data_IF_581511718993
#
_entry.id   IF_581511718993
#
_cell.length_a   1.000
_cell.length_b   1.000
_cell.length_c   1.000
_cell.angle_alpha   90.00
_cell.angle_beta   90.00
_cell.angle_gamma   90.00
#
_symmetry.space_group_name_H-M   'P 1'
#
loop_
_entity.id
_entity.type
_entity.pdbx_description
1 polymer ?
#
# COMPACT_ATOMS: atom_id res chain seq x y z
N UNK A 1 -8.78 -10.12 -7.89
CA UNK A 1 -7.65 -11.19 -7.44
C UNK A 1 -7.34 -12.39 -6.94
N UNK A 2 -8.17 -13.87 -7.25
CA UNK A 2 -8.42 -14.64 -6.78
C UNK A 2 -6.61 -15.69 -7.38
N UNK A 3 -6.43 -15.32 -8.37
CA UNK A 3 -5.05 -16.16 -8.97
C UNK A 3 -3.97 -15.60 -8.28
N UNK A 4 -3.84 -14.46 -8.53
CA UNK A 4 -2.32 -13.55 -8.58
C UNK A 4 -2.32 -13.64 -6.67
N UNK A 5 -3.02 -13.39 -5.60
CA UNK A 5 -2.91 -13.80 -4.37
C UNK A 5 -2.70 -15.09 -4.13
N UNK A 6 -2.95 -15.91 -4.63
CA UNK A 6 -2.99 -17.18 -4.50
C UNK A 6 -1.92 -18.06 -4.74
N UNK A 7 -0.96 -17.78 -5.61
CA UNK A 7 0.16 -17.53 -6.55
C UNK A 7 1.15 -17.35 -5.41
N UNK A 8 0.95 -15.56 -5.14
CA UNK A 8 1.63 -15.41 -3.96
C UNK A 8 2.04 -15.92 -2.68
N UNK A 9 1.11 -16.48 -2.32
CA UNK A 9 0.33 -17.38 -0.75
C UNK A 9 1.99 -19.11 -1.22
N UNK A 10 1.66 -19.41 -2.82
CA UNK A 10 2.30 -20.26 -2.66
C UNK A 10 3.63 -20.16 -2.26
N UNK A 11 4.11 -19.30 -3.55
CA UNK A 11 5.48 -18.54 -3.09
C UNK A 11 5.82 -18.02 -1.86
N UNK A 12 5.50 -17.61 -1.13
CA UNK A 12 5.50 -17.72 0.45
C UNK A 12 5.93 -19.06 1.17
N UNK A 13 5.51 -20.16 0.78
CA UNK A 13 5.46 -21.22 1.26
C UNK A 13 6.90 -22.47 0.69
N UNK A 14 6.75 -21.70 -0.41
CA UNK A 14 7.98 -22.37 -1.18
C UNK A 14 9.49 -21.27 -0.82
N UNK A 15 9.54 -20.13 -0.74
CA UNK A 15 10.64 -19.52 -0.52
C UNK A 15 10.22 -18.46 0.10
N UNK A 16 10.21 -19.00 1.48
CA UNK A 16 9.82 -16.83 2.41
C UNK A 16 9.98 -15.95 2.45
N UNK A 17 12.07 -15.88 2.62
CA UNK A 17 12.79 -14.89 2.35
C UNK A 17 12.55 -13.97 0.76
N UNK A 18 12.73 -14.83 0.12
CA UNK A 18 12.78 -14.20 -1.35
C UNK A 18 11.03 -13.41 -1.83
N UNK A 19 10.15 -14.30 -1.51
CA UNK A 19 8.83 -13.68 -1.69
C UNK A 19 8.81 -12.06 -0.50
N UNK A 20 9.11 -12.30 0.33
CA UNK A 20 9.33 -11.27 1.51
C UNK A 20 9.75 -9.38 1.30
N UNK A 21 10.80 -10.66 0.40
CA UNK A 21 12.04 -9.33 -0.04
C UNK A 21 10.45 -8.57 -1.66
N UNK A 22 10.54 -9.30 -2.39
CA UNK A 22 9.85 -9.09 -3.62
C UNK A 22 8.37 -8.41 -2.87
N UNK A 23 7.91 -9.08 -2.46
CA UNK A 23 6.85 -8.33 -1.78
C UNK A 23 6.99 -6.54 -1.14
N UNK A 24 7.79 -6.55 -0.67
CA UNK A 24 8.70 -5.25 -0.12
C UNK A 24 9.03 -4.58 -0.95
N UNK A 25 9.71 -4.74 -2.14
CA UNK A 25 10.08 -4.39 -3.52
C UNK A 25 8.96 -3.49 -4.16
N UNK A 26 8.06 -4.42 -4.27
CA UNK A 26 7.02 -3.93 -5.37
C UNK A 26 6.00 -3.16 -4.39
N UNK A 27 5.68 -3.08 -3.32
CA UNK A 27 4.80 -2.32 -1.99
C UNK A 27 6.09 -0.59 -2.48
N UNK A 28 7.22 -1.17 -1.96
CA UNK A 28 7.67 0.59 -1.58
C UNK A 28 8.00 1.26 -3.12
N UNK A 29 8.21 0.39 -4.11
CA UNK A 29 8.42 1.24 -5.35
C UNK A 29 6.53 1.31 -6.59
N UNK A 30 5.73 1.18 -5.77
CA UNK A 30 4.56 1.01 -6.46
C UNK A 30 4.31 2.25 -7.18
N UNK A 31 4.07 2.36 -8.33
CA UNK A 31 4.14 3.70 -9.23
C UNK A 31 2.64 3.26 -10.13
N UNK A 32 1.72 4.54 -9.96
CA UNK A 32 0.78 3.73 -10.70
C UNK A 32 0.73 4.03 -12.06
N UNK A 33 -0.13 2.93 -12.48
CA UNK A 33 -0.37 2.54 -13.71
C UNK A 33 -1.36 3.72 -14.37
N UNK A 34 -0.54 4.40 -16.01
CA UNK A 34 -0.94 6.12 -16.46
C UNK A 34 -0.06 6.98 -16.12
N UNK A 35 1.37 6.92 -15.34
CA UNK A 35 1.75 7.87 -14.65
C UNK A 35 2.43 8.63 -16.00
N UNK A 36 2.74 8.13 -17.03
CA UNK A 36 3.36 8.77 -18.02
C UNK A 36 2.02 9.38 -19.15
N UNK A 37 1.17 9.12 -18.57
CA UNK A 37 0.01 9.82 -19.63
C UNK A 37 -0.29 10.95 -19.70
N UNK A 38 -0.53 11.97 -20.56
CA UNK A 38 -0.75 13.49 -20.36
C UNK A 38 -2.12 13.02 -19.25
N UNK A 39 -1.80 14.79 -19.06
CA UNK A 39 -3.15 14.81 -17.72
C UNK A 39 -3.18 14.14 -16.56
N UNK A 40 -2.13 13.31 -16.54
CA UNK A 40 -2.11 11.92 -15.31
C UNK A 40 -2.74 12.84 -13.86
N UNK A 41 -1.48 13.82 -13.61
CA UNK A 41 -1.55 14.56 -12.60
C UNK A 41 -2.71 15.30 -12.11
N UNK A 42 -3.36 16.27 -12.99
CA UNK A 42 -4.80 16.39 -12.98
C UNK A 42 -5.66 15.70 -12.70
N UNK A 43 -5.87 14.57 -13.42
CA UNK A 43 -6.76 13.12 -13.12
C UNK A 43 -6.83 12.38 -12.46
N UNK A 44 -5.41 12.31 -11.67
CA UNK A 44 -5.12 11.90 -10.16
C UNK A 44 -5.66 12.71 -9.01
N UNK A 45 -5.74 13.97 -9.29
CA UNK A 45 -6.35 14.84 -8.14
C UNK A 45 -7.97 14.95 -8.55
N UNK A 46 -9.00 14.81 -9.53
CA UNK A 46 -10.20 14.68 -9.71
C UNK A 46 -10.33 13.62 -9.50
N UNK A 47 -9.98 12.18 -9.16
CA UNK A 47 -10.11 10.95 -8.67
C UNK A 47 -9.80 11.26 -7.30
N UNK A 48 -9.17 11.38 -6.79
CA UNK A 48 -8.75 11.59 -5.38
C UNK A 48 -10.24 12.43 -4.48
N UNK A 49 -10.08 13.80 -5.10
CA UNK A 49 -11.22 14.81 -4.86
C UNK A 49 -12.61 13.82 -4.55
N UNK A 50 -13.05 13.00 -5.99
CA UNK A 50 -14.07 12.52 -5.41
C UNK A 50 -14.51 11.26 -4.70
N UNK A 51 -12.95 10.91 -3.77
CA UNK A 51 -12.53 9.87 -3.18
C UNK A 51 -12.96 8.66 -3.28
N UNK A 52 -12.30 8.14 -5.00
CA UNK A 52 -12.93 7.22 -5.49
C UNK A 52 -11.28 6.39 -5.49
N UNK A 53 -10.29 7.46 -5.27
CA UNK A 53 -8.86 6.31 -5.02
C UNK A 53 -8.10 7.80 -4.67
N UNK A 54 -7.21 7.54 -3.37
CA UNK A 54 -6.04 8.09 -3.04
C UNK A 54 -5.30 7.29 -2.47
N UNK A 55 -4.07 8.07 -1.50
CA UNK A 55 -3.00 7.06 -0.58
C UNK A 55 -3.61 7.09 0.48
N UNK A 56 -5.27 7.07 1.19
CA UNK A 56 -5.49 5.95 2.17
C UNK A 56 -6.25 4.93 2.12
N UNK A 57 -7.47 5.14 0.57
CA UNK A 57 -7.75 4.28 -0.08
C UNK A 57 -6.70 2.78 -0.47
N UNK A 58 -5.09 3.44 -1.12
CA UNK A 58 -4.52 2.41 -1.70
C UNK A 58 -4.28 2.21 -0.31
N UNK A 59 -3.62 2.25 0.83
CA UNK A 59 -3.22 1.96 1.99
C UNK A 59 -4.10 0.46 2.63
N UNK A 60 -5.67 1.62 2.97
CA UNK A 60 -6.71 0.82 3.74
C UNK A 60 -7.18 -0.38 3.54
N UNK A 61 -7.59 0.24 2.24
CA UNK A 61 -8.24 -1.11 1.11
C UNK A 61 -8.00 -1.83 0.34
N UNK A 62 -6.38 -1.40 -0.37
CA UNK A 62 -5.85 -2.11 -1.16
C UNK A 62 -4.42 -3.30 -0.86
N UNK A 63 -3.44 -2.51 -0.32
CA UNK A 63 -2.53 -3.00 0.97
C UNK A 63 -2.80 -3.62 1.76
N UNK A 64 -3.42 -3.34 3.25
CA UNK A 64 -3.32 -3.89 3.92
C UNK A 64 -4.02 -5.04 3.87
N UNK A 65 -5.43 -5.57 3.14
CA UNK A 65 -5.91 -6.48 3.15
C UNK A 65 -5.24 -7.81 2.34
N UNK A 66 -4.61 -7.05 1.06
CA UNK A 66 -3.54 -7.97 1.22
C UNK A 66 -2.72 -8.46 1.76
N UNK A 67 -1.68 -7.78 2.50
CA UNK A 67 -0.97 -7.99 3.55
C UNK A 67 -1.48 -9.18 4.65
N UNK A 68 -2.76 -8.92 5.12
CA UNK A 68 -3.94 -9.54 5.72
C UNK A 68 -3.76 -10.85 5.23
N UNK A 69 -4.44 -10.81 3.92
CA UNK A 69 -4.49 -12.31 3.60
C UNK A 69 -3.30 -13.85 3.69
N UNK A 70 -2.12 -12.96 3.37
CA UNK A 70 -0.55 -13.70 3.20
C UNK A 70 -0.41 -13.53 4.62
N UNK A 71 -0.90 -13.14 5.55
CA UNK A 71 -0.70 -13.31 7.14
C UNK A 71 1.09 -12.51 7.20
N UNK A 72 1.34 -11.81 6.75
CA UNK A 72 3.23 -11.49 6.63
C UNK A 72 3.49 -10.68 7.68
N UNK A 73 3.08 -10.29 9.02
CA UNK A 73 3.18 -9.61 9.95
C UNK A 73 2.84 -11.21 11.16
N UNK A 74 2.35 -12.32 10.35
CA UNK A 74 2.11 -13.38 11.97
C UNK A 74 2.97 -14.78 11.21
N UNK A 75 3.54 -14.37 10.34
CA UNK A 75 4.54 -15.64 9.44
C UNK A 75 5.50 -15.63 10.72
N UNK A 76 6.39 -16.82 10.45
CA UNK A 76 7.27 -17.17 11.49
C UNK A 76 8.57 -18.24 11.05
N UNK A 77 8.02 -18.26 9.60
CA UNK A 77 9.17 -18.71 9.05
C UNK A 77 10.04 -18.22 8.10
N UNK A 78 10.33 -16.96 8.28
CA UNK A 78 11.15 -15.98 7.51
C UNK A 78 12.78 -16.14 8.01
N UNK A 79 13.46 -15.87 7.42
CA UNK A 79 14.87 -16.49 7.93
C UNK A 79 15.11 -14.86 8.22
N UNK A 80 16.62 -14.27 7.83
CA UNK A 80 17.24 -12.71 8.22
C UNK A 80 16.79 -11.99 7.29
N UNK A 81 16.67 -12.31 5.98
CA UNK A 81 16.56 -11.70 4.97
C UNK A 81 15.36 -10.99 4.72
N UNK A 82 14.03 -12.14 5.31
CA UNK A 82 12.90 -11.98 4.89
C UNK A 82 12.55 -11.17 6.21
N UNK A 83 13.28 -11.44 7.68
CA UNK A 83 12.48 -10.20 8.61
C UNK A 83 13.08 -8.77 8.59
N UNK A 84 14.36 -8.55 7.74
CA UNK A 84 14.74 -7.31 7.42
C UNK A 84 13.80 -6.65 6.33
N UNK A 85 13.08 -7.36 5.41
CA UNK A 85 12.31 -7.29 4.52
C UNK A 85 11.19 -6.55 4.95
N UNK A 86 10.51 -7.66 6.25
CA UNK A 86 9.53 -7.11 6.40
C UNK A 86 9.31 -5.69 7.43
N UNK A 87 10.33 -5.81 8.38
CA UNK A 87 10.59 -4.54 9.14
C UNK A 87 10.98 -3.60 8.22
N UNK A 88 11.41 -3.24 7.13
CA UNK A 88 11.71 -2.25 6.46
C UNK A 88 9.89 -1.85 5.12
N UNK A 89 9.22 -3.30 5.17
CA UNK A 89 7.53 -2.80 4.78
C UNK A 89 7.05 -2.51 5.98
N UNK A 90 7.13 -2.49 6.71
CA UNK A 90 6.36 -2.07 8.22
C UNK A 90 6.47 -0.41 8.69
N UNK A 91 7.93 -0.06 8.56
CA UNK A 91 8.49 1.41 8.41
C UNK A 91 7.46 2.14 7.02
N UNK A 92 7.78 1.36 6.39
CA UNK A 92 6.75 2.28 5.05
C UNK A 92 5.46 2.60 5.29
N UNK A 93 4.62 1.62 5.80
CA UNK A 93 3.20 1.68 5.82
C UNK A 93 3.02 2.63 6.67
N UNK A 94 3.80 2.48 7.73
CA UNK A 94 3.70 3.64 8.89
C UNK A 94 3.82 4.73 8.24
N UNK A 95 4.72 5.61 7.63
CA UNK A 95 4.89 6.40 6.94
C UNK A 95 3.76 7.15 6.03
N UNK A 96 3.44 5.67 5.16
CA UNK A 96 2.28 5.92 4.82
C UNK A 96 1.08 6.28 4.98
N UNK A 97 0.78 5.66 6.72
CA UNK A 97 -0.41 5.94 7.43
C UNK A 97 -0.32 7.28 7.80
N UNK A 98 0.84 8.14 8.02
CA UNK A 98 1.26 8.88 8.83
C UNK A 98 0.91 10.42 7.37
N UNK A 99 1.30 9.50 6.42
CA UNK A 99 1.17 10.65 5.46
C UNK A 99 -0.41 10.89 4.83
N UNK A 100 -1.20 9.76 5.12
CA UNK A 100 -2.28 9.46 5.11
C UNK A 100 -3.26 10.04 5.54
N UNK A 101 -3.07 10.20 6.91
CA UNK A 101 -3.63 10.82 8.44
C UNK A 101 -2.89 12.75 7.67
N UNK A 102 -2.21 12.78 7.70
CA UNK A 102 -2.43 14.37 7.36
C UNK A 102 -3.30 14.95 6.01
N UNK A 103 -3.26 14.32 4.95
CA UNK A 103 -4.15 14.86 4.03
C UNK A 103 -5.64 14.83 4.37
N UNK A 104 -5.79 13.41 5.04
CA UNK A 104 -7.64 13.45 5.97
C UNK A 104 -8.45 15.00 6.26
N UNK A 105 -7.14 14.48 7.23
CA UNK A 105 -6.94 16.04 8.61
C UNK A 105 -7.13 17.38 7.63
N UNK A 106 -6.11 17.67 6.54
CA UNK A 106 -6.23 19.00 5.83
C UNK A 106 -7.72 18.90 5.29
N UNK A 107 -8.20 17.65 4.25
CA UNK A 107 -9.39 18.12 3.74
C UNK A 107 -10.46 18.21 4.63
N UNK A 108 -10.41 17.83 5.93
CA UNK A 108 -11.50 17.71 6.65
C UNK A 108 -11.58 18.88 6.99
N UNK A 109 -9.87 20.41 7.48
CA UNK A 109 -10.06 21.26 7.74
C UNK A 109 -10.84 22.50 6.64
N UNK A 110 -10.70 21.90 5.56
CA UNK A 110 -10.71 23.29 4.39
C UNK A 110 -12.44 22.45 3.88
N UNK A 111 -13.16 21.31 4.53
CA UNK A 111 -14.54 20.74 4.64
C UNK A 111 -15.27 22.42 5.70
N UNK A 112 -14.49 22.06 6.93
CA UNK A 112 -15.35 22.75 8.02
C UNK A 112 -14.85 23.96 7.95
N UNK A 113 -14.10 24.88 7.27
CA UNK A 113 -13.57 25.84 6.68
C UNK A 113 -14.87 26.83 5.68
N UNK A 114 -15.21 25.96 5.08
CA UNK A 114 -16.24 26.13 3.30
C UNK A 114 -17.42 26.44 3.80
N UNK A 115 -17.87 25.70 5.08
CA UNK A 115 -19.14 25.40 6.18
C UNK A 115 -19.58 26.70 6.99
N UNK A 116 -18.46 27.37 7.13
CA UNK A 116 -18.28 28.28 7.86
C UNK A 116 -18.64 29.60 7.48
#
# INVERSE_FOLDING_TARGET
MVFYRNLMAAALDIAPDAAMAAIRDEVVNFAMPGQGMADFAQNAITIAKAGIYDLRVHHDDVVQPVLRFWRIFDRTDFGPEGEKAREELAQFLEAVDERARYYDEKRERQRVGVAS
#
